data_IF_029687880366
#
_entry.id   IF_029687880366
#
_cell.length_a   1.000
_cell.length_b   1.000
_cell.length_c   1.000
_cell.angle_alpha   90.00
_cell.angle_beta   90.00
_cell.angle_gamma   90.00
#
_symmetry.space_group_name_H-M   'P 1'
#
loop_
_entity.id
_entity.type
_entity.pdbx_description
1 polymer ?
#
# COMPACT_ATOMS: atom_id res chain seq x y z
N UNK A 1 -15.13 38.93 87.90
CA UNK A 1 -14.70 39.57 88.16
C UNK A 1 -15.07 40.65 86.65
N UNK A 2 -16.36 41.42 86.93
CA UNK A 2 -15.71 42.67 85.62
C UNK A 2 -15.33 42.42 84.00
N UNK A 3 -16.39 42.93 83.00
CA UNK A 3 -17.02 43.46 82.71
C UNK A 3 -17.63 43.56 81.40
N UNK A 4 -18.43 44.20 81.47
CA UNK A 4 -19.15 44.68 79.70
C UNK A 4 -17.99 44.90 78.76
N UNK A 5 -18.57 44.80 77.28
CA UNK A 5 -18.92 46.15 76.83
C UNK A 5 -19.16 45.68 74.91
N UNK A 6 -20.02 46.41 74.50
CA UNK A 6 -20.71 46.25 73.07
C UNK A 6 -19.61 47.14 72.39
N UNK A 7 -20.01 47.27 71.25
CA UNK A 7 -18.92 47.73 69.61
C UNK A 7 -18.37 46.66 69.41
N UNK A 8 -18.40 46.19 67.74
CA UNK A 8 -19.15 46.45 66.79
C UNK A 8 -17.96 46.60 65.52
N UNK A 9 -18.34 45.55 64.55
CA UNK A 9 -17.20 45.54 63.39
C UNK A 9 -18.65 44.45 62.51
N UNK A 10 -18.63 45.07 60.93
CA UNK A 10 -19.17 45.17 60.09
C UNK A 10 -18.61 43.20 58.97
N UNK A 11 -19.79 42.48 59.88
CA UNK A 11 -19.72 41.26 58.90
C UNK A 11 -19.76 41.58 57.26
N UNK A 12 -19.03 41.01 56.82
CA UNK A 12 -18.87 41.19 55.19
C UNK A 12 -19.94 40.04 54.52
N UNK A 13 -21.00 40.13 54.01
CA UNK A 13 -21.86 39.03 53.58
C UNK A 13 -20.86 38.53 52.06
N UNK A 14 -20.20 37.65 52.18
CA UNK A 14 -19.49 37.24 51.16
C UNK A 14 -20.96 36.35 50.81
N UNK A 15 -21.72 36.81 49.50
CA UNK A 15 -22.44 35.87 48.40
C UNK A 15 -21.99 34.17 48.31
N UNK A 16 -21.50 33.78 49.22
CA UNK A 16 -21.13 32.25 48.72
C UNK A 16 -22.81 31.59 47.74
N UNK A 17 -22.20 31.61 46.52
CA UNK A 17 -22.98 30.79 45.44
C UNK A 17 -23.46 29.66 46.56
N UNK A 18 -25.01 29.51 46.44
CA UNK A 18 -25.50 28.43 47.42
C UNK A 18 -25.58 27.43 45.89
N UNK A 19 -24.54 26.55 46.12
CA UNK A 19 -24.65 25.54 45.49
C UNK A 19 -26.25 24.48 45.31
N UNK A 20 -27.07 25.13 44.79
CA UNK A 20 -28.02 24.48 44.71
C UNK A 20 -27.89 22.98 44.00
N UNK A 21 -27.83 21.77 44.21
CA UNK A 21 -27.77 20.59 43.90
C UNK A 21 -29.44 20.50 43.85
N UNK A 22 -29.37 20.88 42.42
CA UNK A 22 -30.99 20.75 41.72
C UNK A 22 -30.99 19.01 41.62
N UNK A 23 -31.78 18.84 42.57
CA UNK A 23 -31.55 16.99 42.80
C UNK A 23 -32.47 16.62 40.90
N UNK A 24 -32.02 16.50 40.09
CA UNK A 24 -32.59 16.42 38.32
C UNK A 24 -33.23 14.81 38.91
N UNK A 25 -34.39 15.09 38.83
CA UNK A 25 -35.20 13.39 39.30
C UNK A 25 -34.86 12.80 37.83
N UNK A 26 -33.45 11.40 38.02
CA UNK A 26 -33.27 10.80 37.20
C UNK A 26 -34.90 10.20 37.07
N UNK A 27 -35.20 10.57 35.85
CA UNK A 27 -36.38 9.98 34.64
C UNK A 27 -35.77 8.39 34.18
N UNK A 28 -36.22 7.87 34.84
CA UNK A 28 -36.04 6.01 33.78
C UNK A 28 -37.24 5.83 32.94
N UNK A 29 -36.90 5.63 31.66
CA UNK A 29 -37.74 5.41 30.84
C UNK A 29 -37.47 4.13 30.60
N UNK A 30 -38.16 3.20 30.55
CA UNK A 30 -37.97 1.71 30.13
C UNK A 30 -39.31 1.06 30.23
N UNK A 31 -39.40 -0.49 29.37
CA UNK A 31 -40.80 -1.50 29.59
C UNK A 31 -39.99 -2.42 30.16
N UNK A 32 -40.96 -3.00 31.33
CA UNK A 32 -40.24 -3.75 32.46
C UNK A 32 -40.56 -5.20 32.19
N UNK A 33 -39.91 -5.30 30.65
CA UNK A 33 -39.87 -6.61 30.53
C UNK A 33 -38.64 -7.25 30.31
N UNK A 34 -37.39 -6.86 31.07
CA UNK A 34 -36.00 -7.86 30.80
C UNK A 34 -35.48 -8.59 31.96
N UNK A 35 -35.01 -9.61 31.86
CA UNK A 35 -34.84 -10.54 32.54
C UNK A 35 -33.16 -9.81 32.94
N UNK A 36 -32.35 -10.23 33.52
CA UNK A 36 -31.18 -9.88 34.23
C UNK A 36 -30.19 -9.67 32.74
N UNK A 37 -30.08 -8.49 32.54
CA UNK A 37 -29.46 -8.59 31.25
C UNK A 37 -28.67 -7.44 31.49
N UNK A 38 -27.09 -7.53 31.02
CA UNK A 38 -25.87 -6.60 31.43
C UNK A 38 -26.09 -5.35 30.69
N UNK A 39 -26.31 -4.12 31.04
CA UNK A 39 -26.38 -2.70 30.63
C UNK A 39 -25.25 -1.94 30.80
N UNK A 40 -24.65 -1.03 29.98
CA UNK A 40 -23.60 -0.38 29.80
C UNK A 40 -23.68 0.91 28.97
N UNK A 41 -23.22 1.64 29.59
CA UNK A 41 -22.80 3.12 28.77
C UNK A 41 -21.36 3.72 29.25
N UNK A 42 -21.10 4.13 27.87
CA UNK A 42 -19.75 5.26 27.86
C UNK A 42 -19.82 6.31 28.59
N UNK A 43 -20.67 7.06 29.40
CA UNK A 43 -21.47 7.61 30.00
C UNK A 43 -20.73 8.98 29.30
N UNK A 44 -21.77 9.40 28.08
CA UNK A 44 -21.39 10.67 27.68
C UNK A 44 -22.88 10.72 27.03
N UNK A 45 -22.85 11.72 27.52
CA UNK A 45 -24.83 12.46 27.35
C UNK A 45 -24.54 12.79 25.62
N UNK A 46 -26.14 12.61 25.37
CA UNK A 46 -26.10 13.61 24.02
C UNK A 46 -26.61 15.00 24.16
N UNK A 47 -26.47 15.95 22.98
CA UNK A 47 -26.94 17.02 23.02
C UNK A 47 -28.07 17.64 24.12
N UNK A 48 -28.83 16.67 24.43
CA UNK A 48 -30.21 16.82 25.53
C UNK A 48 -30.07 16.65 26.66
N UNK A 49 -28.54 16.09 26.90
CA UNK A 49 -27.98 15.70 28.57
C UNK A 49 -28.64 14.21 28.45
N UNK A 50 -28.90 13.36 27.93
CA UNK A 50 -29.57 11.90 28.41
C UNK A 50 -28.10 11.07 27.71
N UNK A 51 -28.25 10.11 28.97
CA UNK A 51 -27.12 8.93 28.33
C UNK A 51 -27.78 7.40 28.15
N UNK A 52 -27.01 7.46 26.95
CA UNK A 52 -27.62 6.46 26.31
C UNK A 52 -27.00 4.84 27.04
N UNK A 53 -28.15 4.08 27.20
CA UNK A 53 -27.86 2.66 27.81
C UNK A 53 -27.90 1.67 27.04
N UNK A 54 -26.82 0.91 26.34
CA UNK A 54 -27.04 0.10 25.59
C UNK A 54 -27.00 -1.11 26.28
N UNK A 55 -27.97 -1.87 25.86
CA UNK A 55 -27.82 -3.69 26.27
C UNK A 55 -27.24 -4.89 25.74
N UNK A 56 -26.19 -5.60 26.17
CA UNK A 56 -25.37 -6.60 25.78
C UNK A 56 -26.17 -7.64 25.56
N UNK A 57 -26.84 -8.05 24.56
CA UNK A 57 -27.69 -9.81 24.28
C UNK A 57 -26.38 -10.21 24.94
N UNK A 58 -27.23 -10.96 26.15
CA UNK A 58 -26.14 -11.92 26.39
C UNK A 58 -25.65 -13.37 25.66
N UNK A 59 -24.29 -13.35 25.37
CA UNK A 59 -23.65 -13.67 24.19
C UNK A 59 -23.72 -15.56 24.76
N UNK A 60 -24.43 -16.35 24.36
CA UNK A 60 -24.21 -17.53 24.75
C UNK A 60 -22.47 -17.94 24.92
N UNK A 61 -21.96 -18.72 25.76
CA UNK A 61 -20.72 -19.07 25.77
C UNK A 61 -20.17 -19.70 24.64
N UNK A 62 -21.02 -20.49 24.11
CA UNK A 62 -20.53 -21.05 22.70
C UNK A 62 -20.16 -20.16 21.36
N UNK A 63 -20.80 -18.75 21.40
CA UNK A 63 -20.88 -18.17 20.66
C UNK A 63 -19.70 -17.56 21.01
N UNK A 64 -19.19 -17.62 22.12
CA UNK A 64 -17.79 -16.70 22.06
C UNK A 64 -16.25 -18.15 22.02
N UNK A 65 -16.80 -19.19 22.43
CA UNK A 65 -15.73 -19.66 22.06
C UNK A 65 -15.54 -19.80 20.42
N UNK A 66 -16.97 -20.13 19.77
CA UNK A 66 -16.62 -19.87 17.78
C UNK A 66 -15.95 -18.73 17.09
N UNK A 67 -16.53 -17.45 17.94
CA UNK A 67 -15.45 -16.31 17.46
C UNK A 67 -13.89 -16.43 17.73
N UNK A 68 -13.65 -16.92 18.99
CA UNK A 68 -12.44 -17.36 19.40
C UNK A 68 -11.77 -17.97 18.48
N UNK A 69 -11.94 -19.13 18.07
CA UNK A 69 -11.86 -19.98 17.17
C UNK A 69 -11.65 -19.68 15.31
N UNK A 70 -12.58 -18.76 15.41
CA UNK A 70 -12.62 -18.05 14.07
C UNK A 70 -11.78 -16.62 14.20
N UNK A 71 -11.63 -16.10 14.73
CA UNK A 71 -10.00 -15.22 15.23
C UNK A 71 -8.61 -15.69 14.92
N UNK A 72 -8.56 -17.05 15.60
CA UNK A 72 -7.21 -18.17 15.48
C UNK A 72 -7.06 -18.54 14.26
N UNK A 73 -8.82 -19.04 13.19
CA UNK A 73 -7.92 -19.09 12.51
C UNK A 73 -8.06 -18.52 11.36
N UNK A 74 -8.40 -16.93 11.04
CA UNK A 74 -8.11 -15.56 10.40
C UNK A 74 -6.76 -15.43 10.49
N UNK A 75 -5.99 -15.60 11.93
CA UNK A 75 -4.68 -15.31 11.82
C UNK A 75 -3.62 -16.72 11.56
N UNK A 76 -3.81 -17.24 11.23
CA UNK A 76 -3.39 -18.66 10.74
C UNK A 76 -3.36 -18.20 9.19
N UNK A 77 -4.13 -17.99 8.73
CA UNK A 77 -4.78 -17.22 7.14
C UNK A 77 -4.38 -15.96 6.81
N UNK A 78 -4.20 -15.45 7.42
CA UNK A 78 -3.13 -13.92 7.32
C UNK A 78 -1.65 -14.30 7.24
N UNK A 79 -1.01 -15.03 8.22
CA UNK A 79 0.43 -15.49 7.95
C UNK A 79 0.59 -16.70 6.90
N UNK A 80 -0.32 -17.42 6.60
CA UNK A 80 -0.02 -18.50 5.58
C UNK A 80 -0.26 -17.21 4.35
N UNK A 81 -1.17 -16.19 3.59
CA UNK A 81 -1.29 -15.48 3.36
C UNK A 81 0.29 -14.29 2.37
N UNK A 82 0.73 -14.14 4.08
CA UNK A 82 2.18 -13.05 4.07
C UNK A 82 3.10 -13.85 3.64
N UNK A 83 2.76 -15.27 4.14
CA UNK A 83 4.02 -16.12 3.41
C UNK A 83 4.26 -16.63 1.91
N UNK A 84 2.98 -16.69 1.59
CA UNK A 84 2.54 -16.70 0.09
C UNK A 84 2.98 -15.29 -0.52
N UNK A 85 2.82 -14.60 -0.45
CA UNK A 85 2.78 -13.20 -0.89
C UNK A 85 4.32 -13.00 -1.20
N UNK A 86 5.34 -13.10 -0.28
CA UNK A 86 6.58 -13.17 0.19
C UNK A 86 7.50 -14.11 -0.64
N UNK A 87 6.91 -14.93 -1.35
CA UNK A 87 7.54 -16.23 -1.63
C UNK A 87 7.40 -16.10 -3.05
N UNK A 88 5.94 -15.41 -3.76
CA UNK A 88 5.74 -14.93 -4.96
C UNK A 88 6.47 -14.44 -5.08
N UNK A 89 6.33 -13.00 -4.20
CA UNK A 89 7.11 -11.57 -4.97
C UNK A 89 8.65 -12.01 -5.11
N UNK A 90 9.64 -12.48 -4.53
CA UNK A 90 10.75 -12.87 -4.59
C UNK A 90 11.20 -13.85 -6.06
N UNK A 91 10.14 -14.72 -5.81
CA UNK A 91 10.72 -15.73 -6.94
C UNK A 91 10.26 -15.17 -8.48
N UNK A 92 9.24 -14.54 -8.41
CA UNK A 92 8.91 -13.76 -9.49
C UNK A 92 9.60 -13.20 -9.85
N UNK A 93 10.07 -11.94 -8.78
CA UNK A 93 10.80 -10.72 -9.27
C UNK A 93 11.69 -11.24 -9.85
N UNK A 94 13.08 -11.77 -8.80
CA UNK A 94 14.38 -12.51 -9.21
C UNK A 94 14.45 -13.37 -10.67
N UNK A 95 13.09 -13.81 -11.20
CA UNK A 95 13.49 -14.97 -12.31
C UNK A 95 12.97 -13.82 -13.49
N UNK A 96 11.83 -13.05 -13.04
CA UNK A 96 11.96 -11.74 -13.99
C UNK A 96 13.26 -10.80 -14.28
N UNK A 97 13.74 -10.67 -13.15
CA UNK A 97 14.87 -9.79 -13.37
C UNK A 97 16.30 -10.52 -14.16
N UNK A 98 16.46 -11.61 -14.08
CA UNK A 98 17.13 -12.31 -14.74
C UNK A 98 16.96 -12.87 -15.94
N UNK A 99 16.12 -12.69 -16.78
CA UNK A 99 15.30 -13.22 -18.12
C UNK A 99 15.30 -12.01 -18.72
N UNK A 100 15.55 -10.63 -17.83
CA UNK A 100 15.37 -8.87 -18.16
C UNK A 100 17.14 -9.06 -18.84
N UNK A 101 18.04 -9.44 -17.89
CA UNK A 101 19.01 -9.18 -18.02
C UNK A 101 20.19 -10.06 -19.32
N UNK A 102 19.10 -11.21 -19.12
CA UNK A 102 19.48 -12.25 -20.08
C UNK A 102 19.46 -11.84 -21.75
N UNK A 103 17.61 -11.49 -21.85
CA UNK A 103 17.45 -10.14 -23.47
C UNK A 103 18.38 -9.09 -23.11
N UNK A 104 18.73 -8.61 -22.37
CA UNK A 104 19.74 -7.27 -22.72
C UNK A 104 21.43 -7.70 -23.34
N UNK A 105 21.21 -8.82 -22.55
CA UNK A 105 22.58 -9.86 -23.26
C UNK A 105 22.53 -9.97 -24.96
N UNK A 106 21.58 -10.92 -25.27
CA UNK A 106 21.14 -11.30 -26.24
C UNK A 106 21.03 -10.26 -27.19
N UNK A 107 20.03 -9.06 -26.80
CA UNK A 107 19.99 -7.71 -27.66
C UNK A 107 21.06 -7.22 -28.15
N UNK A 108 22.29 -7.56 -27.08
CA UNK A 108 23.66 -6.56 -27.66
C UNK A 108 24.46 -7.70 -28.25
N UNK A 109 24.39 -9.09 -28.14
CA UNK A 109 24.93 -9.68 -28.80
C UNK A 109 24.43 -9.40 -30.48
N UNK A 110 23.02 -9.76 -30.76
CA UNK A 110 22.56 -9.27 -31.89
C UNK A 110 23.22 -8.16 -32.65
N UNK A 111 23.16 -7.02 -31.91
CA UNK A 111 23.65 -5.52 -32.52
C UNK A 111 24.60 -5.40 -32.63
N UNK A 112 25.89 -6.28 -32.09
CA UNK A 112 27.18 -6.56 -32.78
C UNK A 112 27.41 -7.53 -34.24
N UNK A 113 26.30 -8.40 -34.39
CA UNK A 113 26.58 -9.33 -35.37
C UNK A 113 25.84 -8.73 -36.48
N UNK A 114 24.79 -7.91 -36.20
CA UNK A 114 24.11 -6.78 -37.15
C UNK A 114 25.58 -5.75 -37.27
N UNK A 115 26.19 -5.51 -37.01
CA UNK A 115 27.44 -4.33 -37.38
C UNK A 115 28.29 -4.85 -37.99
N UNK A 116 28.77 -6.20 -37.65
CA UNK A 116 29.69 -7.25 -38.21
C UNK A 116 29.01 -7.28 -40.06
N UNK A 117 27.88 -7.74 -39.68
CA UNK A 117 27.38 -7.92 -41.48
C UNK A 117 27.16 -6.72 -42.21
N UNK A 118 27.25 -5.91 -41.21
CA UNK A 118 26.97 -4.55 -42.16
C UNK A 118 28.59 -4.46 -43.39
N UNK A 119 29.33 -4.22 -42.07
CA UNK A 119 31.14 -4.07 -42.43
C UNK A 119 31.47 -4.99 -43.64
N UNK A 120 30.97 -6.22 -43.36
CA UNK A 120 30.90 -7.38 -44.79
C UNK A 120 30.31 -7.49 -45.87
N UNK A 121 28.99 -6.91 -45.58
CA UNK A 121 28.47 -6.21 -47.20
C UNK A 121 29.00 -4.95 -47.98
N UNK A 122 29.70 -3.82 -47.03
CA UNK A 122 30.53 -2.94 -47.60
C UNK A 122 31.78 -3.42 -47.85
N UNK A 123 32.76 -4.20 -47.52
CA UNK A 123 33.49 -5.24 -48.14
C UNK A 123 33.27 -5.69 -49.12
N UNK A 124 32.22 -6.45 -49.27
CA UNK A 124 31.77 -6.97 -50.58
C UNK A 124 31.63 -6.50 -51.59
N UNK A 125 30.86 -5.09 -51.33
CA UNK A 125 30.59 -4.00 -52.50
C UNK A 125 31.73 -3.32 -53.00
N UNK A 126 32.26 -3.32 -52.43
CA UNK A 126 34.05 -2.39 -53.00
C UNK A 126 34.55 -3.64 -53.43
N UNK A 127 34.46 -4.91 -52.78
CA UNK A 127 35.51 -5.74 -53.88
C UNK A 127 34.18 -5.68 -55.85
N UNK A 128 32.97 -5.97 -55.37
CA UNK A 128 32.61 -5.93 -56.22
C UNK A 128 32.82 -4.76 -57.32
N UNK A 129 32.73 -3.78 -56.68
CA UNK A 129 33.13 -2.72 -57.56
C UNK A 129 34.81 -2.62 -58.29
N UNK A 130 35.50 -3.02 -57.55
CA UNK A 130 37.12 -3.35 -58.24
C UNK A 130 37.00 -4.07 -59.46
N UNK A 131 36.30 -5.59 -58.82
CA UNK A 131 36.75 -6.44 -60.10
C UNK A 131 35.60 -6.02 -61.04
N UNK A 132 34.72 -5.08 -61.07
CA UNK A 132 33.94 -4.17 -62.42
C UNK A 132 35.03 -3.56 -63.30
N UNK A 133 35.78 -3.17 -62.30
CA UNK A 133 36.86 -1.95 -62.88
C UNK A 133 37.55 -2.62 -63.79
N UNK A 134 38.03 -4.08 -63.23
CA UNK A 134 39.46 -4.79 -63.72
C UNK A 134 38.60 -5.47 -64.70
N UNK A 135 37.52 -5.77 -65.13
CA UNK A 135 36.78 -6.40 -66.31
C UNK A 135 36.77 -5.07 -67.56
N UNK A 136 36.52 -3.98 -66.91
CA UNK A 136 36.21 -2.69 -67.55
C UNK A 136 37.74 -2.14 -68.78
N UNK A 137 39.05 -2.10 -67.93
CA UNK A 137 40.17 -2.53 -68.35
C UNK A 137 40.45 -2.92 -69.15
N UNK A 138 40.14 -4.58 -68.75
CA UNK A 138 40.84 -5.59 -69.19
C UNK A 138 39.80 -5.64 -71.18
N UNK A 139 38.33 -5.50 -71.04
CA UNK A 139 37.59 -5.04 -72.40
C UNK A 139 38.18 -4.12 -72.90
N UNK A 140 38.73 -2.95 -72.58
CA UNK A 140 39.66 -1.68 -73.25
C UNK A 140 40.75 -2.70 -73.77
N UNK A 141 41.50 -3.48 -73.53
CA UNK A 141 42.74 -3.56 -73.88
C UNK A 141 42.59 -4.46 -74.68
N UNK A 142 41.51 -6.04 -74.59
CA UNK A 142 41.23 -6.83 -75.79
C UNK A 142 41.09 -5.78 -76.76
N UNK A 143 40.25 -4.90 -76.83
CA UNK A 143 39.92 -3.93 -78.04
C UNK A 143 41.12 -3.10 -78.84
N UNK A 144 41.76 -2.85 -77.76
CA UNK A 144 42.87 -2.68 -78.57
C UNK A 144 43.91 -3.03 -79.28
N UNK A 145 44.20 -4.62 -78.82
CA UNK A 145 44.68 -5.66 -79.08
C UNK A 145 44.48 -6.08 -80.48
N UNK A 146 43.17 -6.26 -80.49
CA UNK A 146 42.44 -6.63 -81.64
C UNK A 146 41.90 -6.02 -83.02
N UNK A 147 42.11 -4.42 -82.38
CA UNK A 147 42.47 -3.51 -83.32
C UNK A 147 43.90 -3.23 -84.40
N UNK A 148 44.85 -3.80 -83.47
CA UNK A 148 46.51 -3.98 -83.87
C UNK A 148 46.80 -5.20 -84.80
N UNK A 149 45.64 -6.59 -84.74
CA UNK A 149 45.74 -7.80 -85.35
C UNK A 149 44.97 -7.80 -87.01
N UNK A 150 44.34 -6.74 -86.91
CA UNK A 150 43.42 -6.24 -88.15
C UNK A 150 44.53 -5.59 -88.75
#
# INVERSE_FOLDING_TARGET
>A
MFKSLLVGTSILCLMVPLCASAENNLQFSGSPSMGSQLVTTDGRDDMNGIIHLNTIDNPSIESLKQTQNDVEQLKRDRDDLKRQIEDTGKQSGENMKRQLDDMKKETSSLSKQIDGLSRENEALKRSQESSAREISSLKQEISQLSSKIK
#
